data_IF_145613741875
#
_entry.id   IF_145613741875
#
_cell.length_a   1.000
_cell.length_b   1.000
_cell.length_c   1.000
_cell.angle_alpha   90.00
_cell.angle_beta   90.00
_cell.angle_gamma   90.00
#
_symmetry.space_group_name_H-M   'P 1'
#
loop_
_entity.id
_entity.type
_entity.pdbx_description
1 polymer ?
#
# COMPACT_ATOMS: atom_id res chain seq x y z
N UNK A 1 -25.16 49.45 -34.34
CA UNK A 1 -25.49 48.05 -34.23
C UNK A 1 -24.15 46.95 -34.04
N UNK A 2 -23.18 47.40 -34.92
CA UNK A 2 -21.84 46.45 -34.30
C UNK A 2 -21.14 46.48 -33.38
N UNK A 3 -21.32 47.87 -32.33
CA UNK A 3 -20.54 47.50 -30.96
C UNK A 3 -21.01 46.90 -30.16
N UNK A 4 -22.22 46.46 -30.04
CA UNK A 4 -22.89 45.58 -29.41
C UNK A 4 -22.71 44.00 -29.04
N UNK A 5 -22.30 43.50 -30.77
CA UNK A 5 -22.04 42.43 -31.22
C UNK A 5 -20.35 42.18 -30.73
N UNK A 6 -19.82 43.35 -30.88
CA UNK A 6 -18.18 42.91 -30.65
C UNK A 6 -17.68 42.97 -29.27
N UNK A 7 -18.78 43.29 -28.40
CA UNK A 7 -18.63 43.19 -26.42
C UNK A 7 -19.27 42.01 -25.89
N UNK A 8 -20.08 41.24 -27.26
CA UNK A 8 -21.03 40.55 -26.49
C UNK A 8 -19.61 39.28 -26.59
N UNK A 9 -19.39 39.18 -28.11
CA UNK A 9 -18.28 38.16 -28.60
C UNK A 9 -17.24 38.26 -27.30
N UNK A 10 -16.44 39.40 -26.88
CA UNK A 10 -15.45 39.75 -26.27
C UNK A 10 -15.86 39.08 -24.72
N UNK A 11 -16.99 38.92 -24.35
CA UNK A 11 -17.45 38.67 -23.20
C UNK A 11 -17.88 37.06 -23.11
N UNK A 12 -18.44 36.24 -24.61
CA UNK A 12 -18.33 34.94 -24.58
C UNK A 12 -16.81 34.31 -24.23
N UNK A 13 -16.39 34.94 -25.18
CA UNK A 13 -14.67 34.21 -24.90
C UNK A 13 -14.00 34.40 -23.75
N UNK A 14 -14.16 35.08 -22.67
CA UNK A 14 -13.97 35.68 -21.39
C UNK A 14 -14.58 34.15 -20.80
N UNK A 15 -15.91 34.74 -21.09
CA UNK A 15 -16.71 33.32 -19.91
C UNK A 15 -16.25 31.74 -20.35
N UNK A 16 -15.50 31.71 -21.75
CA UNK A 16 -15.30 29.98 -22.37
C UNK A 16 -13.71 29.94 -22.19
N UNK A 17 -12.57 30.65 -21.41
CA UNK A 17 -11.73 30.62 -21.04
C UNK A 17 -11.48 30.32 -19.65
N UNK A 18 -12.45 30.89 -18.62
CA UNK A 18 -13.17 30.81 -17.66
C UNK A 18 -13.53 29.83 -17.18
N UNK A 19 -14.89 29.17 -17.74
CA UNK A 19 -15.15 28.22 -18.29
C UNK A 19 -14.24 26.74 -18.38
N UNK A 20 -13.15 26.94 -19.29
CA UNK A 20 -12.11 25.88 -20.05
C UNK A 20 -10.96 25.85 -18.78
N UNK A 21 -10.81 26.89 -17.56
CA UNK A 21 -9.83 27.01 -16.64
C UNK A 21 -10.99 26.26 -15.14
N UNK A 22 -12.09 25.97 -15.14
CA UNK A 22 -12.98 25.46 -14.22
C UNK A 22 -12.92 24.04 -14.86
N UNK A 23 -12.63 23.74 -15.66
CA UNK A 23 -13.10 22.58 -15.79
C UNK A 23 -12.10 21.58 -16.05
N UNK A 24 -10.53 21.96 -15.55
CA UNK A 24 -9.60 21.62 -15.35
C UNK A 24 -9.38 21.21 -13.80
N UNK A 25 -9.95 21.83 -13.37
CA UNK A 25 -10.26 21.60 -11.49
C UNK A 25 -10.58 20.45 -11.27
N UNK A 26 -11.94 20.61 -11.88
CA UNK A 26 -12.67 19.01 -11.45
C UNK A 26 -11.81 17.60 -10.98
N UNK A 27 -10.91 17.44 -11.21
CA UNK A 27 -10.26 15.79 -11.18
C UNK A 27 -9.32 16.18 -9.60
N UNK A 28 -9.97 16.58 -8.79
CA UNK A 28 -9.34 16.24 -7.31
C UNK A 28 -11.05 14.90 -6.62
N UNK A 29 -10.72 13.53 -6.96
CA UNK A 29 -11.69 12.88 -6.34
C UNK A 29 -10.67 12.58 -5.35
N UNK A 30 -11.74 12.52 -4.03
CA UNK A 30 -11.35 12.16 -2.38
C UNK A 30 -11.07 10.97 -2.89
N UNK A 31 -9.52 10.66 -1.76
CA UNK A 31 -9.72 9.68 -0.19
C UNK A 31 -8.88 10.28 0.51
N UNK A 32 -10.26 10.78 0.99
CA UNK A 32 -9.58 10.72 2.86
C UNK A 32 -9.18 9.49 3.08
N UNK A 33 -7.95 8.81 2.65
CA UNK A 33 -7.30 8.11 3.30
C UNK A 33 -7.02 8.53 5.07
N UNK A 34 -8.33 7.55 5.85
CA UNK A 34 -7.89 6.83 7.46
C UNK A 34 -6.64 6.31 7.38
N UNK A 35 -5.12 6.89 7.17
CA UNK A 35 -4.29 5.91 7.50
C UNK A 35 -4.65 4.57 7.93
N UNK A 36 -4.31 3.71 6.29
CA UNK A 36 -4.78 2.01 6.95
C UNK A 36 -3.72 1.50 6.14
N UNK A 37 -2.85 0.78 5.97
CA UNK A 37 -2.24 0.51 4.59
C UNK A 37 -3.36 -0.81 3.81
N UNK A 38 -3.62 0.04 3.00
CA UNK A 38 -4.81 -0.90 1.85
C UNK A 38 -4.15 -2.34 1.38
N UNK A 39 -5.18 -3.23 1.35
CA UNK A 39 -4.36 -4.83 1.40
C UNK A 39 -4.85 -4.60 -0.51
N UNK A 40 -3.77 -5.12 -1.07
CA UNK A 40 -3.50 -5.32 -2.29
C UNK A 40 -4.49 -5.67 -3.58
N UNK A 41 -4.41 -4.79 -4.31
CA UNK A 41 -5.87 -5.62 -4.89
C UNK A 41 -4.98 -6.74 -6.23
N UNK A 42 -5.51 -7.95 -6.28
CA UNK A 42 -5.18 -9.13 -7.59
C UNK A 42 -3.93 -9.86 -7.12
N UNK A 43 -3.61 -9.68 -5.27
CA UNK A 43 -2.73 -10.60 -4.96
C UNK A 43 -4.19 -12.09 -4.13
N UNK A 44 -4.02 -13.05 -3.99
CA UNK A 44 -4.76 -13.64 -3.13
C UNK A 44 -4.52 -13.72 -2.05
N UNK A 45 -5.51 -14.05 -1.49
CA UNK A 45 -5.85 -13.40 0.42
C UNK A 45 -5.06 -14.84 1.46
N UNK A 46 -4.74 -15.89 0.18
CA UNK A 46 -4.13 -17.49 1.00
C UNK A 46 -2.69 -17.27 0.55
N UNK A 47 -1.92 -16.24 -0.85
CA UNK A 47 -0.84 -16.28 -1.26
C UNK A 47 0.18 -15.34 -0.41
N UNK A 48 0.34 -15.97 1.17
CA UNK A 48 0.75 -15.12 2.12
C UNK A 48 2.58 -14.58 1.63
N UNK A 49 3.10 -15.75 1.07
CA UNK A 49 4.67 -14.90 0.75
C UNK A 49 4.10 -14.19 -0.76
N UNK A 50 3.18 -13.97 -1.21
CA UNK A 50 3.17 -13.06 -2.48
C UNK A 50 2.77 -11.57 -1.32
N UNK A 51 1.82 -11.54 -0.44
CA UNK A 51 1.77 -10.63 0.53
C UNK A 51 2.89 -9.96 1.55
N UNK A 52 3.59 -11.10 2.14
CA UNK A 52 4.87 -10.40 2.34
C UNK A 52 5.63 -9.74 1.51
N UNK A 53 5.79 -10.04 0.16
CA UNK A 53 6.61 -9.28 -0.71
C UNK A 53 6.09 -7.78 -1.17
N UNK A 54 4.46 -7.81 -0.73
CA UNK A 54 3.61 -6.32 -1.00
C UNK A 54 3.84 -5.58 -0.17
N UNK A 55 3.81 -6.09 1.06
CA UNK A 55 4.41 -5.20 2.06
C UNK A 55 5.99 -4.50 2.35
N UNK A 56 6.60 -5.47 2.29
CA UNK A 56 7.66 -4.95 1.58
C UNK A 56 8.26 -4.27 0.71
N UNK A 57 7.59 -4.09 -0.09
CA UNK A 57 7.60 -3.58 -1.40
C UNK A 57 7.76 -1.76 -1.39
N UNK A 58 6.10 -2.10 -0.64
CA UNK A 58 5.59 -0.27 -0.27
C UNK A 58 6.25 -0.02 1.25
N UNK A 59 7.12 -0.83 1.50
CA UNK A 59 7.37 -0.56 2.62
C UNK A 59 8.73 0.29 2.17
N UNK A 60 9.42 -0.49 1.37
CA UNK A 60 10.71 0.55 0.77
C UNK A 60 10.53 1.78 0.42
N UNK A 61 9.48 2.28 -0.80
CA UNK A 61 8.71 3.06 -1.23
C UNK A 61 8.60 3.99 0.25
N UNK A 62 8.03 3.81 1.06
CA UNK A 62 7.49 4.71 1.93
C UNK A 62 8.94 4.97 2.95
N UNK A 63 9.66 4.52 3.03
CA UNK A 63 11.30 4.55 3.90
C UNK A 63 11.77 5.50 2.77
N UNK A 64 11.79 5.55 1.52
CA UNK A 64 12.30 6.27 0.71
C UNK A 64 11.33 7.85 0.80
N UNK A 65 9.82 7.71 0.83
CA UNK A 65 9.14 9.45 0.89
C UNK A 65 9.55 9.95 2.72
N UNK A 66 9.77 9.31 3.23
CA UNK A 66 10.30 9.60 4.99
C UNK A 66 11.07 9.94 4.91
N UNK A 67 12.27 10.06 4.15
CA UNK A 67 13.77 10.23 4.11
C UNK A 67 13.99 11.54 3.50
N UNK A 68 12.81 11.82 1.98
CA UNK A 68 13.18 12.76 1.43
C UNK A 68 12.31 13.90 2.69
N UNK A 69 11.32 13.77 3.08
CA UNK A 69 10.86 14.43 4.12
C UNK A 69 11.39 14.89 5.23
N UNK A 70 12.50 13.97 5.98
CA UNK A 70 13.33 14.42 6.94
C UNK A 70 14.18 15.50 6.52
N UNK A 71 14.85 14.93 5.07
CA UNK A 71 15.79 16.01 4.94
C UNK A 71 15.05 17.72 4.31
N UNK A 72 13.92 17.43 3.89
CA UNK A 72 13.19 18.70 3.57
C UNK A 72 13.27 19.54 4.83
N UNK A 73 12.45 18.68 5.56
CA UNK A 73 12.18 19.09 7.33
C UNK A 73 13.52 19.59 7.86
N UNK A 74 14.31 19.11 7.73
CA UNK A 74 16.07 19.35 8.47
C UNK A 74 16.47 20.69 7.43
N UNK A 75 16.19 21.08 6.42
CA UNK A 75 16.38 21.86 5.96
C UNK A 75 15.81 23.84 5.93
N UNK A 76 14.45 23.20 6.47
CA UNK A 76 13.63 23.74 6.94
C UNK A 76 14.47 24.69 8.25
N UNK A 77 14.37 23.68 8.99
CA UNK A 77 15.10 24.15 10.75
C UNK A 77 16.26 24.78 10.70
N UNK A 78 17.00 23.96 9.59
CA UNK A 78 18.59 24.52 9.62
C UNK A 78 18.44 25.89 9.42
N UNK A 79 17.43 26.58 8.08
CA UNK A 79 17.45 27.96 7.53
C UNK A 79 16.16 28.07 8.01
N UNK A 80 15.52 28.98 8.84
CA UNK A 80 14.53 29.46 9.33
C UNK A 80 13.98 31.09 8.28
N UNK A 81 14.92 31.58 8.41
CA UNK A 81 14.88 32.85 7.96
C UNK A 81 14.93 32.79 6.41
N UNK A 82 15.79 31.75 5.73
CA UNK A 82 15.91 32.30 3.94
C UNK A 82 14.03 31.52 3.18
N UNK A 83 13.21 30.94 3.72
CA UNK A 83 11.99 30.48 2.98
C UNK A 83 10.76 31.15 3.11
N UNK A 84 10.88 32.45 4.57
CA UNK A 84 9.59 33.31 4.74
C UNK A 84 8.66 32.52 5.28
N UNK A 85 7.17 33.34 4.41
CA UNK A 85 5.85 32.93 5.09
C UNK A 85 5.75 31.07 4.39
N UNK A 86 5.83 31.14 3.25
CA UNK A 86 5.75 29.84 2.37
C UNK A 86 6.55 28.61 3.06
N UNK A 87 8.23 28.55 3.01
CA UNK A 87 8.72 27.71 4.18
C UNK A 87 7.52 27.47 5.38
N UNK A 88 7.32 28.00 6.12
CA UNK A 88 6.50 27.48 7.74
C UNK A 88 5.26 26.37 7.55
N UNK A 89 4.45 27.08 6.18
CA UNK A 89 4.23 25.71 5.71
C UNK A 89 4.65 24.56 5.20
N UNK A 90 5.40 24.71 4.08
CA UNK A 90 5.76 23.57 3.83
C UNK A 90 7.05 22.60 4.62
N UNK A 91 7.58 23.51 6.12
CA UNK A 91 8.28 22.52 7.08
C UNK A 91 6.96 22.10 7.93
N UNK A 92 5.69 22.65 8.23
CA UNK A 92 4.43 21.73 8.71
C UNK A 92 4.01 20.44 7.94
N UNK A 93 3.84 20.92 6.34
CA UNK A 93 4.12 19.64 6.05
C UNK A 93 4.75 18.57 6.17
N UNK A 94 6.22 18.61 5.95
CA UNK A 94 7.57 17.79 5.94
C UNK A 94 7.18 17.23 7.73
N UNK A 95 6.89 18.00 8.26
CA UNK A 95 6.74 17.63 9.86
C UNK A 95 5.52 16.42 10.14
N UNK A 96 4.21 16.73 9.42
CA UNK A 96 3.49 15.90 9.21
C UNK A 96 3.54 14.80 8.57
N UNK A 97 4.06 14.76 7.44
CA UNK A 97 4.47 13.91 6.43
C UNK A 97 5.38 12.87 7.24
N UNK A 98 6.20 13.51 7.87
CA UNK A 98 7.31 12.27 8.79
C UNK A 98 6.49 11.66 10.01
N UNK A 99 5.46 12.04 10.21
CA UNK A 99 4.82 11.35 11.25
C UNK A 99 3.82 10.20 10.65
N UNK A 100 3.30 10.76 10.06
CA UNK A 100 2.39 9.63 8.61
C UNK A 100 3.05 8.91 8.18
N UNK A 101 4.45 8.71 7.65
CA UNK A 101 5.22 7.59 6.99
C UNK A 101 5.98 6.75 7.95
N UNK A 102 5.96 7.51 9.34
CA UNK A 102 6.59 6.58 10.49
C UNK A 102 5.72 5.51 11.37
N UNK A 103 4.09 6.07 10.57
CA UNK A 103 2.68 4.91 11.38
C UNK A 103 2.68 4.37 10.18
N UNK A 104 3.21 4.51 9.15
CA UNK A 104 2.24 4.04 8.29
C UNK A 104 3.57 2.50 7.68
N UNK A 105 5.22 3.31 8.05
CA UNK A 105 5.83 1.88 8.17
C UNK A 105 5.44 0.96 9.24
N UNK A 106 5.21 1.06 10.95
CA UNK A 106 4.91 0.68 11.82
C UNK A 106 3.22 -0.33 11.36
N UNK A 107 2.73 -0.06 10.49
CA UNK A 107 1.48 -0.73 9.63
C UNK A 107 1.68 -1.69 9.19
N UNK A 108 2.67 -1.08 8.05
CA UNK A 108 3.21 -2.69 7.17
C UNK A 108 3.99 -3.45 7.80
N UNK A 109 4.85 -2.88 8.41
CA UNK A 109 5.38 -3.93 9.49
C UNK A 109 4.37 -4.96 10.22
N UNK A 110 3.49 -4.51 10.15
CA UNK A 110 2.39 -5.57 11.20
C UNK A 110 2.03 -6.32 10.37
N UNK A 111 1.22 -5.94 9.25
CA UNK A 111 0.73 -6.81 8.16
C UNK A 111 2.06 -7.42 7.21
N UNK A 112 3.14 -7.15 6.91
CA UNK A 112 3.88 -8.17 6.47
C UNK A 112 4.54 -9.46 7.49
N UNK A 113 4.38 -9.18 8.89
CA UNK A 113 4.64 -10.09 9.90
C UNK A 113 3.58 -10.98 10.42
N UNK A 114 2.64 -10.25 10.25
CA UNK A 114 1.56 -11.00 9.78
C UNK A 114 1.03 -12.27 9.11
N UNK A 115 1.54 -11.36 7.53
CA UNK A 115 1.37 -12.87 6.84
C UNK A 115 2.86 -14.11 6.66
N UNK A 116 4.53 -13.47 7.48
CA UNK A 116 4.76 -14.22 7.42
C UNK A 116 4.79 -15.18 8.15
N UNK A 117 4.29 -15.12 9.90
CA UNK A 117 3.59 -16.13 10.60
C UNK A 117 2.42 -17.00 9.84
N UNK A 118 1.48 -16.50 8.80
CA UNK A 118 0.66 -17.58 8.10
C UNK A 118 0.98 -18.43 7.62
N UNK A 119 2.34 -17.52 6.45
CA UNK A 119 3.17 -18.47 5.56
C UNK A 119 3.90 -19.99 6.02
N UNK A 120 4.29 -19.59 7.49
CA UNK A 120 4.99 -20.99 8.34
C UNK A 120 4.02 -21.93 8.66
N UNK A 121 3.00 -20.99 9.34
CA UNK A 121 1.22 -22.34 9.31
C UNK A 121 1.48 -22.76 8.49
N UNK A 122 0.87 -22.77 7.51
CA UNK A 122 0.10 -22.75 5.80
C UNK A 122 1.60 -24.24 5.45
N UNK A 123 2.34 -24.11 5.54
CA UNK A 123 4.15 -24.99 5.03
C UNK A 123 3.79 -25.94 6.46
N UNK A 124 3.57 -25.56 7.40
CA UNK A 124 3.70 -26.91 8.79
C UNK A 124 2.31 -27.93 8.42
N UNK A 125 1.52 -27.22 8.09
CA UNK A 125 -0.28 -27.92 7.96
C UNK A 125 0.25 -28.89 6.69
N UNK A 126 0.88 -28.35 5.63
CA UNK A 126 0.93 -29.36 4.39
C UNK A 126 1.89 -30.67 5.00
N UNK A 127 3.01 -29.94 5.71
CA UNK A 127 3.97 -31.26 5.94
C UNK A 127 3.28 -32.20 7.14
N UNK A 128 2.74 -31.81 7.94
CA UNK A 128 1.79 -32.61 8.94
C UNK A 128 0.90 -33.50 8.14
N UNK A 129 0.30 -32.83 7.01
CA UNK A 129 -0.90 -33.54 6.27
C UNK A 129 0.44 -35.24 5.53
N UNK A 130 1.10 -34.17 4.84
CA UNK A 130 2.13 -35.14 4.27
C UNK A 130 2.46 -36.25 4.56
N UNK A 131 2.76 -36.61 6.32
CA UNK A 131 3.65 -37.50 7.26
C UNK A 131 2.16 -38.23 7.52
N UNK A 132 1.13 -38.07 7.97
CA UNK A 132 -0.10 -38.18 8.29
C UNK A 132 -0.34 -39.33 7.40
N UNK A 133 -0.54 -39.08 5.61
CA UNK A 133 -0.57 -39.89 4.17
C UNK A 133 0.78 -41.16 4.20
N UNK A 134 1.51 -40.56 4.41
CA UNK A 134 3.01 -41.47 4.67
C UNK A 134 2.96 -42.42 5.91
N UNK A 135 2.11 -42.25 6.36
CA UNK A 135 1.93 -43.46 7.42
C UNK A 135 0.96 -44.38 7.38
N UNK A 136 -0.06 -43.71 6.69
CA UNK A 136 -1.24 -44.22 6.80
C UNK A 136 -0.79 -45.46 5.20
N UNK A 137 -0.06 -45.00 4.42
CA UNK A 137 0.55 -46.07 3.25
C UNK A 137 1.09 -47.22 3.56
N UNK A 138 2.19 -46.98 4.44
CA UNK A 138 2.94 -47.66 5.40
C UNK A 138 2.14 -49.03 5.96
N UNK A 139 1.12 -48.61 7.31
CA UNK A 139 0.19 -49.61 7.69
C UNK A 139 -0.62 -50.44 6.88
N UNK A 140 -0.82 -49.79 5.51
CA UNK A 140 -1.97 -50.82 4.23
C UNK A 140 -0.55 -51.91 3.45
N UNK A 141 0.81 -51.55 3.92
CA UNK A 141 1.45 -52.11 2.66
C UNK A 141 2.15 -53.79 3.85
N UNK A 142 1.17 -53.64 4.86
CA UNK A 142 2.31 -55.17 5.51
C UNK A 142 1.57 -56.42 4.80
N UNK A 143 2.19 -57.34 4.52
CA UNK A 143 1.79 -58.39 3.83
C UNK A 143 0.73 -59.53 4.85
N UNK A 144 -0.62 -59.83 4.13
CA UNK A 144 -1.28 -60.30 4.70
C UNK A 144 -0.13 -61.94 4.99
N UNK A 145 0.28 -62.16 6.25
CA UNK A 145 1.03 -63.25 5.76
C UNK A 145 -0.05 -64.57 6.49
N UNK A 146 -0.61 -65.10 5.23
CA UNK A 146 -1.41 -65.95 5.54
C UNK A 146 -0.80 -67.29 6.23
N UNK A 147 -1.67 -67.18 7.55
CA UNK A 147 -1.75 -68.47 8.57
C UNK A 147 -2.81 -69.36 7.89
N UNK A 148 -2.60 -70.10 6.89
CA UNK A 148 -3.53 -71.45 6.67
C UNK A 148 -2.68 -72.66 7.50
N UNK A 149 -3.60 -72.59 8.69
CA UNK A 149 -3.36 -74.22 9.54
C UNK A 149 -4.49 -74.88 9.44
N UNK A 150 -4.89 -75.59 8.16
CA UNK A 150 -5.92 -76.85 8.62
C UNK A 150 -4.82 -77.79 8.91
N UNK A 151 -5.23 -78.22 9.97
CA UNK A 151 -5.93 -79.72 10.47
C UNK A 151 -7.01 -79.84 11.67
#
# INVERSE_FOLDING_TARGET
MTLLIYDSKKLIEKALKVFSLFLTISVLSACAQMSSVAAPVGISNNDHDALVKYYEDIGRETKARLRENKKVLKEYEAHPYYFGRQGLEAQSHAKANVREYEKTLREIQIHADFHRKMALEQKGKVINKAKANQDRDLTSKSPESSVNKGL
#
